data_IF_534333094620
#
_entry.id   IF_534333094620
#
_cell.length_a   1.000
_cell.length_b   1.000
_cell.length_c   1.000
_cell.angle_alpha   90.00
_cell.angle_beta   90.00
_cell.angle_gamma   90.00
#
_symmetry.space_group_name_H-M   'P 1'
#
loop_
_entity.id
_entity.type
_entity.pdbx_description
1 polymer ?
#
# COMPACT_ATOMS: atom_id res chain seq x y z
N UNK A 1 -24.19 -10.04 -51.93
CA UNK A 1 -24.76 -11.02 -52.27
C UNK A 1 -24.32 -11.83 -50.66
N UNK A 2 -25.30 -12.66 -50.01
CA UNK A 2 -25.21 -13.65 -48.80
C UNK A 2 -24.41 -14.26 -49.14
N UNK A 3 -23.61 -14.90 -47.93
CA UNK A 3 -23.39 -16.22 -47.05
C UNK A 3 -22.09 -16.22 -45.99
N UNK A 4 -22.20 -16.26 -45.07
CA UNK A 4 -23.07 -17.67 -44.50
C UNK A 4 -22.68 -17.57 -42.72
N UNK A 5 -23.08 -17.88 -42.15
CA UNK A 5 -23.47 -18.34 -41.08
C UNK A 5 -22.81 -19.69 -40.76
N UNK A 6 -21.45 -19.58 -40.03
CA UNK A 6 -21.19 -21.43 -39.39
C UNK A 6 -21.59 -21.30 -37.63
N UNK A 7 -22.09 -21.13 -37.15
CA UNK A 7 -22.45 -21.86 -36.24
C UNK A 7 -21.36 -23.20 -35.55
N UNK A 8 -20.86 -24.18 -34.41
CA UNK A 8 -20.32 -24.95 -34.47
C UNK A 8 -20.57 -25.27 -33.03
N UNK A 9 -21.23 -25.74 -32.68
CA UNK A 9 -21.65 -26.77 -31.14
C UNK A 9 -20.49 -27.84 -31.03
N UNK A 10 -19.84 -27.63 -30.23
CA UNK A 10 -19.04 -29.05 -29.88
C UNK A 10 -19.59 -29.65 -28.38
N UNK A 11 -20.51 -30.50 -28.35
CA UNK A 11 -20.58 -31.39 -27.23
C UNK A 11 -19.92 -32.39 -26.79
N UNK A 12 -19.76 -32.09 -25.10
CA UNK A 12 -19.63 -32.76 -24.24
C UNK A 12 -17.76 -33.76 -24.17
N UNK A 13 -17.10 -33.34 -23.25
CA UNK A 13 -16.65 -34.60 -22.52
C UNK A 13 -16.44 -34.01 -20.73
N UNK A 14 -17.39 -34.22 -20.50
CA UNK A 14 -17.12 -34.03 -18.65
C UNK A 14 -15.78 -35.47 -18.23
N UNK A 15 -15.01 -34.47 -17.83
CA UNK A 15 -14.10 -35.20 -17.07
C UNK A 15 -14.03 -34.64 -15.93
N UNK A 16 -14.63 -35.53 -14.65
CA UNK A 16 -14.63 -35.24 -13.57
C UNK A 16 -13.25 -35.83 -13.02
N UNK A 17 -12.32 -34.84 -13.25
CA UNK A 17 -11.30 -34.63 -12.18
C UNK A 17 -11.86 -34.33 -10.83
N UNK A 18 -11.58 -35.15 -10.02
CA UNK A 18 -11.87 -34.62 -8.74
C UNK A 18 -10.25 -34.78 -8.20
N UNK A 19 -10.34 -33.09 -8.11
CA UNK A 19 -9.08 -32.55 -7.45
C UNK A 19 -9.10 -33.16 -6.26
N UNK A 20 -8.41 -34.17 -6.20
CA UNK A 20 -8.00 -33.93 -4.59
C UNK A 20 -7.49 -32.95 -3.50
N UNK A 21 -8.39 -32.07 -3.17
CA UNK A 21 -7.41 -31.21 -2.44
C UNK A 21 -7.26 -32.15 -1.63
N UNK A 22 -5.87 -31.90 -1.46
CA UNK A 22 -4.57 -32.78 -0.50
C UNK A 22 -5.06 -31.66 0.50
N UNK A 23 -5.88 -31.85 1.61
CA UNK A 23 -5.84 -31.99 2.99
C UNK A 23 -4.42 -31.16 3.40
N UNK A 24 -4.15 -30.40 3.27
CA UNK A 24 -2.78 -29.20 3.59
C UNK A 24 -2.94 -29.75 5.36
N UNK A 25 -2.02 -30.04 5.76
CA UNK A 25 -1.82 -30.97 6.79
C UNK A 25 -2.10 -29.41 7.59
N UNK A 26 -3.13 -29.73 8.50
CA UNK A 26 -3.38 -28.79 9.81
C UNK A 26 -2.69 -29.50 10.87
N UNK A 27 -1.18 -28.80 10.67
CA UNK A 27 -0.58 -28.45 12.09
C UNK A 27 0.86 -27.92 11.41
N UNK A 28 0.80 -26.36 10.89
CA UNK A 28 1.78 -25.65 11.52
C UNK A 28 1.66 -24.40 11.50
N UNK A 29 1.39 -23.45 13.09
CA UNK A 29 1.39 -22.51 12.91
C UNK A 29 1.81 -21.44 12.39
N UNK A 30 0.94 -20.82 11.43
CA UNK A 30 1.08 -19.44 10.35
C UNK A 30 2.36 -18.62 11.35
N UNK A 31 3.54 -18.90 10.37
CA UNK A 31 4.56 -17.22 10.94
C UNK A 31 4.45 -16.39 10.08
N UNK A 32 5.07 -14.86 10.67
CA UNK A 32 5.14 -13.83 9.73
C UNK A 32 5.53 -13.79 8.30
N UNK A 33 6.00 -14.63 7.76
CA UNK A 33 6.91 -14.99 6.62
C UNK A 33 5.76 -15.50 5.50
N UNK A 34 5.13 -16.52 6.25
CA UNK A 34 3.42 -17.00 5.33
C UNK A 34 2.63 -15.91 5.28
N UNK A 35 2.30 -15.46 6.79
CA UNK A 35 1.18 -14.54 6.27
C UNK A 35 1.65 -13.19 5.14
N UNK A 36 2.78 -13.01 5.59
CA UNK A 36 2.86 -11.77 4.17
C UNK A 36 2.74 -12.64 2.55
N UNK A 37 3.59 -13.52 2.63
CA UNK A 37 3.58 -14.21 1.24
C UNK A 37 1.98 -14.85 0.85
N UNK A 38 0.80 -14.71 1.80
CA UNK A 38 -0.59 -15.27 1.47
C UNK A 38 -1.19 -13.75 1.52
N UNK A 39 -0.67 -12.56 2.14
CA UNK A 39 -0.99 -11.18 2.09
C UNK A 39 -0.93 -10.79 0.48
N UNK A 40 0.42 -10.87 0.03
CA UNK A 40 1.27 -10.65 -1.61
C UNK A 40 0.55 -11.60 -2.40
N UNK A 41 -0.09 -12.33 -2.11
CA UNK A 41 -0.90 -13.53 -3.02
C UNK A 41 -2.29 -13.11 -3.62
N UNK A 42 -2.77 -12.55 -2.35
CA UNK A 42 -4.57 -12.30 -2.10
C UNK A 42 -4.86 -10.96 -2.03
N UNK A 43 -3.73 -9.97 -1.60
CA UNK A 43 -4.96 -8.60 -0.84
C UNK A 43 -5.02 -7.86 -2.23
N UNK A 44 -6.12 -7.13 -2.20
CA UNK A 44 -6.61 -6.54 -3.05
C UNK A 44 -5.94 -5.46 -4.00
N UNK A 45 -5.71 -4.81 -2.77
CA UNK A 45 -5.35 -2.83 -2.88
C UNK A 45 -3.67 -3.12 -3.40
N UNK A 46 -2.94 -4.50 -3.31
CA UNK A 46 -1.27 -4.83 -4.08
C UNK A 46 -2.05 -4.80 -5.55
N UNK A 47 -3.07 -5.83 -5.91
CA UNK A 47 -3.97 -6.30 -6.74
C UNK A 47 -3.89 -4.93 -7.81
N UNK A 48 -5.25 -4.23 -7.02
CA UNK A 48 -5.79 -3.13 -7.44
C UNK A 48 -4.27 -1.80 -8.19
N UNK A 49 -3.09 -1.77 -7.18
CA UNK A 49 -1.97 -0.84 -7.77
C UNK A 49 -1.12 -1.87 -8.61
N UNK A 50 -0.87 -2.78 -8.96
CA UNK A 50 -0.49 -3.43 -9.98
C UNK A 50 -1.20 -3.30 -11.44
N UNK A 51 -2.43 -3.79 -11.15
CA UNK A 51 -3.23 -3.20 -12.57
C UNK A 51 -3.46 -1.73 -13.17
N UNK A 52 -3.05 -0.56 -11.84
CA UNK A 52 -3.18 0.60 -11.82
C UNK A 52 -1.60 0.53 -13.09
N UNK A 53 -0.37 0.31 -12.14
CA UNK A 53 1.15 0.23 -12.83
C UNK A 53 0.71 -0.20 -14.42
N UNK A 54 0.06 -0.92 -14.80
CA UNK A 54 -0.31 -1.78 -15.69
C UNK A 54 -0.69 -1.02 -16.72
N UNK A 55 -1.65 -0.28 -16.42
CA UNK A 55 -2.45 0.98 -17.31
C UNK A 55 -1.60 1.98 -17.49
N UNK A 56 -0.80 2.44 -16.39
CA UNK A 56 0.11 3.61 -16.63
C UNK A 56 1.61 3.24 -17.70
N UNK A 57 2.01 2.11 -17.67
CA UNK A 57 2.68 1.44 -18.35
C UNK A 57 2.45 1.27 -19.78
N UNK A 58 1.18 1.25 -20.31
CA UNK A 58 0.55 1.43 -22.00
C UNK A 58 0.48 3.25 -21.96
N UNK A 59 0.66 4.09 -21.48
CA UNK A 59 0.88 5.33 -21.71
C UNK A 59 2.41 5.91 -22.48
N UNK A 60 3.66 4.96 -22.62
CA UNK A 60 4.69 5.12 -23.14
C UNK A 60 4.69 4.79 -24.74
N UNK A 61 3.76 3.69 -24.76
CA UNK A 61 3.42 3.44 -26.15
C UNK A 61 2.41 4.41 -26.95
N UNK A 62 1.57 4.70 -25.73
CA UNK A 62 0.94 6.13 -27.05
C UNK A 62 1.14 7.10 -27.05
N UNK A 63 1.88 7.34 -25.92
CA UNK A 63 2.59 8.52 -26.43
C UNK A 63 3.85 8.67 -27.55
N UNK A 64 4.46 7.12 -27.98
CA UNK A 64 5.29 6.72 -28.83
C UNK A 64 4.49 6.85 -30.15
N UNK A 65 3.26 6.10 -30.12
CA UNK A 65 2.70 6.27 -31.19
C UNK A 65 2.59 7.33 -32.25
N UNK A 66 2.51 8.86 -30.98
CA UNK A 66 2.63 10.30 -31.52
C UNK A 66 3.92 10.36 -32.54
N UNK A 67 4.75 9.41 -32.90
CA UNK A 67 6.03 9.52 -33.57
C UNK A 67 5.82 8.81 -34.40
N UNK A 68 5.28 7.72 -34.88
CA UNK A 68 5.20 6.90 -35.61
C UNK A 68 4.37 7.02 -36.62
N UNK A 69 4.87 5.90 -38.04
CA UNK A 69 3.74 6.77 -39.22
C UNK A 69 2.12 6.18 -38.74
N UNK A 70 1.44 6.95 -39.57
CA UNK A 70 -0.03 6.56 -38.81
C UNK A 70 -0.48 6.79 -40.45
N UNK A 71 -1.59 5.32 -40.84
CA UNK A 71 -2.12 5.09 -41.74
C UNK A 71 -3.31 5.02 -41.59
N UNK A 72 -4.01 5.81 -42.60
CA UNK A 72 -5.92 6.48 -42.72
C UNK A 72 -6.09 5.90 -43.89
N UNK A 73 -7.60 5.27 -43.99
CA UNK A 73 -8.57 5.29 -45.30
C UNK A 73 -9.94 5.96 -45.02
N UNK A 74 -10.41 6.23 -45.85
CA UNK A 74 -11.54 6.67 -45.90
C UNK A 74 -11.88 6.47 -47.23
N UNK A 75 -13.48 6.43 -47.42
CA UNK A 75 -14.91 6.61 -48.85
C UNK A 75 -15.80 7.53 -48.28
N UNK A 76 -15.39 8.28 -49.30
CA UNK A 76 -16.50 9.56 -49.22
C UNK A 76 -17.43 9.33 -50.38
N UNK A 77 -19.08 9.34 -50.29
CA UNK A 77 -19.80 9.15 -51.34
C UNK A 77 -21.13 10.11 -51.25
N UNK A 78 -21.23 10.98 -52.10
CA UNK A 78 -21.89 11.90 -52.11
C UNK A 78 -22.77 12.58 -53.46
N UNK A 79 -23.90 13.25 -53.23
CA UNK A 79 -24.69 13.23 -54.21
C UNK A 79 -24.78 14.91 -54.03
N UNK A 80 -24.16 15.29 -55.56
CA UNK A 80 -24.15 17.03 -55.47
C UNK A 80 -25.18 17.30 -56.58
N UNK A 81 -25.88 18.22 -56.55
CA UNK A 81 -26.88 18.84 -56.77
C UNK A 81 -26.17 20.45 -56.88
N UNK A 82 -25.10 20.72 -58.42
CA UNK A 82 -25.45 21.73 -58.73
C UNK A 82 -26.07 23.12 -59.83
N UNK A 83 -26.07 23.70 -59.39
CA UNK A 83 -27.46 24.82 -60.05
C UNK A 83 -26.79 26.09 -60.17
N UNK A 84 -26.58 26.34 -61.52
CA UNK A 84 -25.79 27.60 -62.61
C UNK A 84 -26.79 28.49 -62.69
N UNK A 85 -26.77 29.55 -62.21
CA UNK A 85 -27.95 30.78 -62.58
C UNK A 85 -27.42 31.39 -63.99
N UNK A 86 -26.20 31.59 -64.53
CA UNK A 86 -25.75 32.56 -66.00
C UNK A 86 -24.56 31.70 -66.55
N UNK A 87 -24.80 30.83 -67.17
CA UNK A 87 -26.17 30.58 -68.05
C UNK A 87 -26.39 29.33 -67.27
N UNK A 88 -28.15 29.24 -67.35
CA UNK A 88 -29.21 28.77 -66.47
C UNK A 88 -28.61 27.16 -67.11
N UNK A 89 -28.52 26.36 -65.87
CA UNK A 89 -28.34 24.82 -66.01
C UNK A 89 -28.13 24.09 -64.37
N UNK A 90 -28.56 23.08 -64.57
CA UNK A 90 -28.77 22.15 -63.37
C UNK A 90 -28.35 20.87 -63.39
N UNK A 91 -27.12 20.68 -63.07
CA UNK A 91 -26.83 19.01 -62.64
C UNK A 91 -26.62 18.06 -61.46
N UNK A 92 -27.32 17.05 -61.41
CA UNK A 92 -26.96 16.14 -60.39
C UNK A 92 -26.05 15.17 -60.58
N UNK A 93 -25.02 14.99 -59.81
CA UNK A 93 -24.11 13.98 -59.99
C UNK A 93 -24.26 13.12 -58.57
N UNK A 94 -23.86 12.05 -58.86
CA UNK A 94 -22.87 11.25 -57.66
C UNK A 94 -21.58 11.11 -58.08
N UNK A 95 -20.60 11.24 -56.99
CA UNK A 95 -19.73 11.94 -56.54
C UNK A 95 -18.92 10.63 -55.15
N UNK A 96 -18.11 9.45 -55.85
CA UNK A 96 -17.53 8.46 -54.74
C UNK A 96 -16.05 8.31 -54.75
N UNK A 97 -15.54 8.85 -53.88
CA UNK A 97 -14.24 8.42 -53.74
C UNK A 97 -13.16 7.76 -52.36
N UNK A 98 -12.48 7.31 -52.82
CA UNK A 98 -11.47 6.24 -51.94
C UNK A 98 -10.02 6.90 -51.37
N UNK A 99 -9.60 7.30 -50.26
CA UNK A 99 -8.43 8.16 -49.68
C UNK A 99 -7.59 7.08 -49.26
N UNK A 100 -6.53 7.22 -49.09
CA UNK A 100 -5.18 6.54 -47.91
C UNK A 100 -4.32 7.37 -47.82
N UNK A 101 -3.77 7.94 -46.54
CA UNK A 101 -3.10 8.69 -46.28
C UNK A 101 -2.22 8.32 -44.89
N UNK A 102 -1.01 8.04 -45.53
CA UNK A 102 -0.29 7.64 -45.03
C UNK A 102 0.58 9.12 -44.26
N UNK A 103 0.81 9.49 -43.20
CA UNK A 103 1.79 10.55 -42.65
C UNK A 103 2.74 9.90 -41.74
N UNK A 104 4.11 10.62 -41.83
CA UNK A 104 5.14 10.71 -40.59
C UNK A 104 5.65 11.68 -40.14
N UNK A 105 5.84 11.47 -38.74
CA UNK A 105 6.43 12.77 -38.22
C UNK A 105 7.65 12.51 -38.39
N UNK A 106 8.71 13.69 -39.44
CA UNK A 106 10.05 13.61 -39.15
C UNK A 106 10.55 14.83 -38.12
N UNK A 107 9.94 15.91 -37.89
CA UNK A 107 10.29 16.67 -36.42
C UNK A 107 9.44 17.42 -36.03
N UNK A 108 8.53 16.83 -34.75
CA UNK A 108 7.68 16.72 -33.89
C UNK A 108 8.00 16.68 -32.28
N UNK A 109 8.80 18.11 -31.92
CA UNK A 109 9.20 18.16 -30.64
C UNK A 109 8.39 17.96 -29.71
N UNK A 110 7.42 18.99 -30.02
CA UNK A 110 5.96 18.53 -28.87
C UNK A 110 5.54 16.85 -28.79
N UNK A 111 5.42 16.17 -29.38
CA UNK A 111 5.60 14.51 -29.15
C UNK A 111 6.59 13.99 -28.81
N UNK A 112 8.24 14.61 -28.96
CA UNK A 112 9.20 14.19 -28.52
C UNK A 112 9.13 14.45 -26.74
N UNK A 113 8.88 15.50 -26.62
CA UNK A 113 8.39 15.61 -25.16
C UNK A 113 7.62 15.07 -24.39
N UNK A 114 6.60 15.05 -25.10
CA UNK A 114 5.15 13.93 -24.63
C UNK A 114 5.44 12.99 -24.59
N UNK A 115 6.51 12.29 -25.36
CA UNK A 115 7.26 10.73 -24.86
C UNK A 115 7.92 10.70 -24.13
N UNK A 116 9.20 11.37 -23.44
CA UNK A 116 9.83 11.68 -22.43
C UNK A 116 9.11 12.10 -20.68
N UNK A 117 7.90 12.81 -21.45
CA UNK A 117 7.02 12.93 -20.64
C UNK A 117 6.28 11.79 -19.54
N UNK A 118 6.01 10.98 -20.91
CA UNK A 118 5.45 10.00 -20.56
C UNK A 118 5.97 8.65 -19.87
N UNK A 119 7.58 8.55 -20.20
CA UNK A 119 8.33 7.36 -19.69
C UNK A 119 8.34 8.09 -18.10
N UNK A 120 8.74 9.39 -17.99
CA UNK A 120 8.77 10.07 -16.62
C UNK A 120 7.77 9.51 -15.91
N UNK A 121 6.49 9.80 -15.98
CA UNK A 121 5.36 9.11 -15.38
C UNK A 121 5.17 7.92 -15.11
N UNK A 122 5.55 7.03 -15.91
CA UNK A 122 5.55 5.71 -16.39
C UNK A 122 6.86 5.00 -14.88
N UNK A 123 8.20 6.03 -15.15
CA UNK A 123 8.75 5.29 -13.68
C UNK A 123 8.52 5.90 -12.23
N UNK A 124 7.52 6.91 -11.93
CA UNK A 124 7.20 7.41 -10.99
C UNK A 124 5.92 6.36 -10.64
N UNK A 125 5.51 5.78 -11.79
CA UNK A 125 4.16 4.54 -11.40
C UNK A 125 4.77 3.36 -10.76
N UNK A 126 6.13 3.26 -11.45
CA UNK A 126 6.61 1.92 -10.65
C UNK A 126 7.61 2.40 -9.28
N UNK A 127 7.95 3.29 -8.80
CA UNK A 127 8.12 3.60 -7.77
C UNK A 127 7.25 3.35 -6.76
N UNK A 128 5.82 4.04 -7.10
CA UNK A 128 4.74 3.92 -6.47
C UNK A 128 4.06 2.56 -6.30
N UNK A 129 4.04 1.86 -7.00
CA UNK A 129 3.99 0.05 -6.91
C UNK A 129 4.79 -0.63 -5.75
N UNK A 130 6.03 -0.25 -6.20
CA UNK A 130 7.27 -0.44 -5.15
C UNK A 130 6.96 -0.21 -4.18
N UNK A 131 6.77 1.63 -3.63
CA UNK A 131 6.01 1.67 -2.26
C UNK A 131 4.62 0.98 -1.44
N UNK A 132 3.86 0.64 -2.65
CA UNK A 132 2.81 -0.25 -2.14
C UNK A 132 3.37 -1.52 -1.59
N UNK A 133 3.95 -1.97 -2.67
CA UNK A 133 4.43 -3.14 -1.95
C UNK A 133 5.33 -3.62 -0.66
N UNK A 134 6.02 -2.42 -0.46
CA UNK A 134 6.83 -1.99 0.99
C UNK A 134 5.93 -1.72 2.23
N UNK A 135 4.66 -1.03 1.67
CA UNK A 135 3.96 -1.04 2.58
C UNK A 135 2.92 -2.07 2.88
N UNK A 136 2.63 -2.91 2.29
CA UNK A 136 2.25 -4.45 2.49
C UNK A 136 2.96 -5.53 3.28
N UNK A 137 4.54 -5.24 3.50
CA UNK A 137 5.40 -5.64 3.89
C UNK A 137 5.10 -5.18 5.54
N UNK A 138 4.70 -3.86 5.87
CA UNK A 138 4.64 -3.42 6.82
C UNK A 138 2.92 -3.98 7.87
N UNK A 139 2.22 -3.50 6.58
CA UNK A 139 0.76 -3.67 7.01
C UNK A 139 0.80 -5.50 7.70
N UNK A 140 1.40 -6.28 7.21
CA UNK A 140 1.71 -7.78 7.02
C UNK A 140 2.11 -7.88 8.56
N UNK A 141 3.15 -7.03 9.34
CA UNK A 141 3.94 -7.12 10.45
C UNK A 141 3.06 -6.10 11.49
N UNK A 142 2.10 -5.56 10.94
CA UNK A 142 1.23 -4.74 11.66
C UNK A 142 -0.12 -5.65 12.54
N UNK A 143 -0.52 -6.17 11.28
CA UNK A 143 -1.51 -6.93 11.49
C UNK A 143 -1.03 -8.54 12.54
N UNK A 144 -0.49 -8.69 11.94
CA UNK A 144 0.45 -9.95 12.77
C UNK A 144 1.03 -9.72 14.32
N UNK A 145 1.50 -8.72 14.31
CA UNK A 145 1.79 -8.26 15.79
C UNK A 145 0.53 -7.80 16.82
N UNK A 146 -0.57 -7.32 15.64
CA UNK A 146 -1.62 -6.62 16.49
C UNK A 146 -2.14 -8.08 17.11
N UNK A 147 -2.65 -9.23 16.05
CA UNK A 147 -3.02 -10.70 16.91
C UNK A 147 -2.03 -10.88 18.17
N UNK A 148 -0.98 -11.33 18.00
CA UNK A 148 -0.37 -11.67 19.06
C UNK A 148 -0.03 -10.46 20.35
N UNK A 149 -0.31 -9.12 20.06
CA UNK A 149 -0.83 -8.22 21.11
C UNK A 149 -1.53 -8.52 21.76
N UNK A 150 -2.66 -8.72 20.85
CA UNK A 150 -3.80 -8.71 21.75
C UNK A 150 -4.26 -10.27 22.30
N UNK A 151 -3.34 -11.22 22.05
CA UNK A 151 -3.56 -13.03 22.45
C UNK A 151 -2.34 -12.36 24.11
N UNK A 152 -1.40 -11.68 23.87
CA UNK A 152 -0.91 -11.73 25.90
C UNK A 152 -1.34 -10.82 26.21
N UNK A 153 -2.11 -9.75 25.59
CA UNK A 153 -3.41 -9.13 26.58
C UNK A 153 -4.22 -9.81 27.58
N UNK A 154 -4.79 -11.02 26.31
CA UNK A 154 -6.10 -11.84 26.60
C UNK A 154 -5.18 -12.56 28.21
N UNK A 155 -4.67 -12.92 27.68
CA UNK A 155 -3.39 -13.95 28.92
C UNK A 155 -3.64 -13.34 29.83
N UNK A 156 -2.40 -12.21 30.07
CA UNK A 156 -2.41 -11.18 31.15
C UNK A 156 -4.07 -11.05 31.68
N UNK A 157 -4.95 -10.62 31.29
CA UNK A 157 -6.75 -10.73 31.86
C UNK A 157 -6.85 -11.90 32.47
N UNK A 158 -6.92 -13.14 31.81
CA UNK A 158 -7.57 -14.29 31.96
C UNK A 158 -6.58 -14.78 33.60
N UNK A 159 -5.07 -14.59 33.28
CA UNK A 159 -4.42 -14.96 35.02
C UNK A 159 -4.85 -13.47 35.96
N UNK A 160 -5.33 -12.17 35.85
CA UNK A 160 -5.69 -11.43 36.50
C UNK A 160 -6.95 -12.08 37.56
N UNK A 161 -7.94 -12.06 36.08
CA UNK A 161 -9.07 -12.94 36.55
C UNK A 161 -9.04 -14.01 37.50
N UNK A 162 -8.03 -14.87 37.31
CA UNK A 162 -7.83 -16.08 38.12
C UNK A 162 -7.05 -15.78 39.68
N UNK A 163 -6.24 -14.99 39.53
CA UNK A 163 -5.99 -14.29 40.72
C UNK A 163 -7.34 -13.59 41.70
N UNK A 164 -8.12 -12.85 41.16
CA UNK A 164 -8.78 -12.43 41.93
C UNK A 164 -9.96 -13.40 42.13
N UNK A 165 -10.15 -13.98 41.37
CA UNK A 165 -10.91 -15.32 41.57
C UNK A 165 -10.47 -16.40 43.04
N UNK A 166 -9.09 -16.64 43.04
CA UNK A 166 -8.33 -16.90 44.14
C UNK A 166 -8.61 -16.13 45.32
N UNK A 167 -8.57 -14.91 45.28
CA UNK A 167 -8.52 -13.84 46.31
C UNK A 167 -9.97 -14.11 47.06
N UNK A 168 -11.32 -13.97 45.93
CA UNK A 168 -12.68 -14.10 46.59
C UNK A 168 -12.69 -15.37 47.14
N UNK A 169 -12.14 -16.67 46.73
CA UNK A 169 -12.13 -17.94 47.08
C UNK A 169 -11.12 -17.94 48.38
N UNK A 170 -10.13 -17.44 48.53
CA UNK A 170 -9.54 -17.62 50.17
C UNK A 170 -10.98 -15.86 51.18
N UNK A 171 -10.85 -14.62 50.72
CA UNK A 171 -11.88 -14.35 51.46
C UNK A 171 -13.45 -14.84 52.19
N UNK A 172 -13.47 -15.17 50.79
CA UNK A 172 -14.54 -16.46 51.35
C UNK A 172 -15.01 -17.44 52.69
N UNK A 173 -13.51 -18.37 52.41
CA UNK A 173 -13.17 -18.90 53.56
C UNK A 173 -12.63 -18.52 54.31
N UNK A 174 -12.38 -17.27 54.86
CA UNK A 174 -11.73 -16.29 55.98
C UNK A 174 -12.65 -16.08 56.39
N UNK A 175 -13.93 -15.44 55.82
CA UNK A 175 -15.06 -14.94 56.39
C UNK A 175 -15.93 -15.85 57.19
N UNK A 176 -16.13 -17.46 56.39
CA UNK A 176 -16.92 -18.87 56.73
C UNK A 176 -16.69 -19.07 58.17
N UNK A 177 -15.07 -19.16 58.69
CA UNK A 177 -14.53 -19.23 59.70
C UNK A 177 -14.56 -18.24 60.90
N UNK A 178 -14.74 -16.22 60.41
CA UNK A 178 -15.06 -15.60 61.23
C UNK A 178 -13.50 -15.21 61.42
N UNK A 179 -12.63 -15.13 60.50
CA UNK A 179 -11.14 -14.68 60.52
C UNK A 179 -11.37 -13.08 59.09
N UNK A 180 -12.02 -12.81 58.77
CA UNK A 180 -12.12 -11.57 57.62
C UNK A 180 -13.55 -11.17 57.96
N UNK A 181 -13.86 -9.81 57.69
CA UNK A 181 -15.43 -9.07 57.44
C UNK A 181 -15.83 -9.38 56.33
N UNK A 182 -17.22 -9.02 55.47
CA UNK A 182 -17.84 -9.01 54.71
C UNK A 182 -17.88 -8.78 53.74
N UNK A 183 -17.09 -7.24 54.17
CA UNK A 183 -16.01 -5.90 53.18
C UNK A 183 -15.24 -6.81 52.64
N UNK A 184 -14.31 -7.85 52.95
CA UNK A 184 -13.65 -7.77 52.26
C UNK A 184 -14.23 -9.12 51.21
N UNK A 185 -15.13 -10.05 51.58
CA UNK A 185 -15.70 -10.35 50.09
C UNK A 185 -16.44 -9.71 49.17
N UNK A 186 -16.98 -8.70 49.55
CA UNK A 186 -17.47 -7.80 48.70
C UNK A 186 -16.62 -7.09 47.70
N UNK A 187 -15.66 -6.48 48.37
CA UNK A 187 -14.23 -6.12 47.93
C UNK A 187 -14.02 -6.94 46.81
N UNK A 188 -13.28 -8.24 46.88
CA UNK A 188 -12.94 -8.84 46.64
C UNK A 188 -13.74 -9.60 44.90
N UNK A 189 -15.26 -9.61 45.60
CA UNK A 189 -16.32 -9.97 44.46
C UNK A 189 -16.25 -9.15 43.39
N UNK A 190 -16.14 -7.63 43.76
CA UNK A 190 -16.31 -6.36 42.50
C UNK A 190 -15.16 -6.38 41.98
N UNK A 191 -13.84 -6.74 42.51
CA UNK A 191 -12.46 -7.32 41.57
C UNK A 191 -12.69 -8.13 40.60
N UNK A 192 -13.24 -9.09 40.91
CA UNK A 192 -13.21 -10.18 39.81
C UNK A 192 -14.58 -9.94 39.20
N UNK A 193 -15.62 -9.53 39.26
CA UNK A 193 -16.83 -9.65 38.49
C UNK A 193 -15.99 -8.08 37.63
N UNK A 194 -15.55 -7.38 38.07
CA UNK A 194 -14.82 -6.43 37.28
C UNK A 194 -13.52 -6.75 36.19
N UNK A 195 -12.97 -7.75 36.49
CA UNK A 195 -11.53 -8.52 35.68
C UNK A 195 -12.03 -9.46 34.41
N UNK A 196 -13.07 -10.42 34.99
CA UNK A 196 -14.16 -11.12 34.25
C UNK A 196 -14.51 -10.06 33.21
N UNK A 197 -15.49 -8.77 33.13
CA UNK A 197 -15.66 -7.68 32.06
C UNK A 197 -14.69 -7.63 31.23
N UNK A 198 -13.64 -7.21 31.70
CA UNK A 198 -12.11 -6.89 30.85
C UNK A 198 -11.52 -8.26 30.32
N UNK A 199 -11.85 -9.47 30.90
CA UNK A 199 -11.75 -10.58 30.00
C UNK A 199 -12.17 -10.75 29.01
N UNK A 200 -13.59 -10.29 28.90
CA UNK A 200 -14.79 -10.29 27.66
C UNK A 200 -14.05 -9.81 26.32
N UNK A 201 -14.02 -8.10 27.08
CA UNK A 201 -13.63 -7.55 25.99
C UNK A 201 -12.30 -7.97 25.47
N UNK A 202 -11.61 -8.21 25.98
CA UNK A 202 -9.95 -8.71 25.73
C UNK A 202 -10.36 -9.84 24.57
N UNK A 203 -10.90 -10.86 24.98
CA UNK A 203 -11.39 -11.92 24.10
C UNK A 203 -11.37 -11.26 22.77
N UNK A 204 -12.83 -10.25 23.02
CA UNK A 204 -13.45 -10.04 21.73
C UNK A 204 -12.41 -9.09 20.78
N UNK A 205 -11.29 -8.40 21.26
CA UNK A 205 -9.91 -8.01 20.87
C UNK A 205 -8.95 -8.92 19.65
N UNK A 206 -9.10 -10.08 20.46
CA UNK A 206 -8.71 -11.03 19.95
C UNK A 206 -9.34 -11.51 18.21
N UNK A 207 -10.55 -11.70 18.67
CA UNK A 207 -11.59 -12.21 17.74
C UNK A 207 -10.94 -10.47 16.45
N UNK A 208 -11.44 -9.43 17.10
CA UNK A 208 -11.45 -8.43 16.22
C UNK A 208 -9.65 -8.62 15.15
N UNK A 209 -8.51 -8.51 15.72
CA UNK A 209 -7.32 -8.57 15.53
C UNK A 209 -7.29 -9.99 14.77
N UNK A 210 -7.67 -10.89 14.09
CA UNK A 210 -8.09 -12.24 13.69
C UNK A 210 -8.47 -11.74 12.33
N UNK A 211 -10.38 -11.05 12.53
CA UNK A 211 -10.77 -10.17 11.37
C UNK A 211 -9.64 -9.57 10.21
N UNK A 212 -9.26 -8.24 11.46
CA UNK A 212 -8.41 -7.95 10.43
C UNK A 212 -7.05 -8.78 9.47
N UNK A 213 -6.81 -9.54 10.26
CA UNK A 213 -5.58 -10.55 9.44
C UNK A 213 -6.05 -11.27 8.32
N UNK A 214 -7.38 -11.59 8.07
CA UNK A 214 -8.58 -12.88 7.58
C UNK A 214 -7.90 -11.46 6.63
N UNK A 215 -8.77 -10.71 6.55
CA UNK A 215 -9.24 -9.03 5.55
C UNK A 215 -8.01 -9.08 4.61
N UNK A 216 -6.72 -8.73 5.39
CA UNK A 216 -5.16 -8.33 4.85
C UNK A 216 -4.85 -10.22 3.32
N UNK A 217 -4.89 -11.07 4.60
CA UNK A 217 -4.50 -12.50 3.44
C UNK A 217 -5.41 -13.32 2.62
N UNK A 218 -6.72 -12.60 2.77
CA UNK A 218 -8.23 -13.59 2.71
C UNK A 218 -8.24 -15.01 2.97
N UNK A 219 -7.26 -15.88 4.20
CA UNK A 219 -7.18 -16.75 4.93
C UNK A 219 -7.65 -16.66 6.30
N UNK A 220 -8.07 -18.00 6.78
CA UNK A 220 -8.43 -18.38 7.61
C UNK A 220 -7.34 -18.22 8.94
N UNK A 221 -7.05 -17.91 10.51
CA UNK A 221 -6.28 -18.55 11.03
C UNK A 221 -7.10 -18.83 12.59
N UNK A 222 -6.41 -20.31 12.91
CA UNK A 222 -6.59 -20.63 14.03
C UNK A 222 -5.71 -20.27 15.42
N UNK A 223 -4.85 -20.16 14.76
CA UNK A 223 -3.29 -19.96 15.73
C UNK A 223 -2.36 -19.09 14.40
N UNK A 224 -1.41 -18.00 15.39
CA UNK A 224 -0.09 -17.74 14.78
C UNK A 224 1.24 -18.20 15.77
N UNK A 225 2.42 -18.08 15.59
CA UNK A 225 3.44 -18.25 16.27
C UNK A 225 3.49 -17.01 16.96
N UNK A 226 3.91 -17.47 18.03
CA UNK A 226 4.39 -16.53 18.88
C UNK A 226 6.04 -15.81 19.27
N UNK A 227 6.22 -14.25 19.74
CA UNK A 227 7.48 -14.10 19.67
C UNK A 227 8.19 -14.23 20.92
N UNK A 228 9.22 -14.85 20.96
CA UNK A 228 10.05 -14.91 21.95
C UNK A 228 10.83 -13.71 22.85
N UNK A 229 10.58 -13.85 24.09
CA UNK A 229 11.32 -12.45 25.10
C UNK A 229 12.40 -12.41 24.55
N UNK A 230 13.43 -12.96 24.49
CA UNK A 230 15.11 -13.18 24.29
C UNK A 230 15.22 -12.30 23.10
N UNK A 231 14.11 -11.99 22.08
CA UNK A 231 14.40 -11.20 20.97
C UNK A 231 15.36 -9.92 21.59
N UNK A 232 16.72 -9.35 20.95
CA UNK A 232 17.20 -8.59 21.89
C UNK A 232 16.83 -7.05 20.90
N UNK A 233 16.87 -6.27 21.98
CA UNK A 233 15.95 -4.84 21.82
C UNK A 233 17.33 -3.51 22.11
N UNK A 234 17.62 -3.59 20.91
CA UNK A 234 19.02 -2.84 20.66
C UNK A 234 18.76 -1.36 20.48
N UNK A 235 19.28 -0.28 20.19
CA UNK A 235 19.27 1.07 19.26
C UNK A 235 19.21 0.48 17.81
N UNK A 236 18.77 1.47 17.12
CA UNK A 236 18.86 1.49 15.59
C UNK A 236 20.20 1.69 15.11
N UNK A 237 20.71 0.55 14.05
CA UNK A 237 22.10 0.49 13.67
C UNK A 237 22.20 1.30 12.53
N UNK A 238 23.01 2.20 12.01
CA UNK A 238 23.84 2.80 12.76
C UNK A 238 23.12 3.72 14.04
N UNK A 239 23.59 3.87 15.10
CA UNK A 239 22.29 5.12 16.22
C UNK A 239 22.54 6.54 15.63
N UNK A 240 22.82 6.67 14.85
CA UNK A 240 23.04 8.27 14.25
C UNK A 240 21.93 9.06 13.20
N UNK A 241 20.75 9.40 13.75
CA UNK A 241 19.67 10.43 13.00
C UNK A 241 19.81 10.78 12.05
N UNK A 242 21.48 11.46 11.62
CA UNK A 242 21.47 11.87 10.57
C UNK A 242 21.83 10.91 9.37
N UNK A 243 22.68 9.75 9.67
CA UNK A 243 22.71 8.60 8.86
C UNK A 243 21.69 8.31 8.19
N UNK A 244 20.39 7.83 9.18
CA UNK A 244 19.40 7.76 8.76
C UNK A 244 18.42 8.32 7.63
N UNK A 245 18.18 10.10 8.21
CA UNK A 245 17.78 10.94 6.92
C UNK A 245 18.67 10.94 5.99
N UNK A 246 19.81 10.89 6.07
CA UNK A 246 20.94 10.70 4.36
C UNK A 246 20.28 9.78 3.68
N UNK A 247 19.94 8.32 4.10
CA UNK A 247 19.20 7.12 3.81
C UNK A 247 18.01 7.34 3.29
N UNK A 248 17.47 7.90 3.75
CA UNK A 248 15.87 7.88 3.24
C UNK A 248 15.78 9.37 2.44
N UNK A 249 16.60 10.46 2.20
CA UNK A 249 16.81 11.12 1.07
C UNK A 249 17.07 10.72 -0.21
N UNK A 250 17.70 9.52 -0.43
CA UNK A 250 18.37 8.65 -1.31
C UNK A 250 17.45 7.32 -1.62
N UNK A 251 16.33 7.11 -0.97
CA UNK A 251 15.73 5.76 -0.74
C UNK A 251 14.61 5.75 -0.51
N UNK A 252 14.21 6.44 0.12
CA UNK A 252 12.79 6.60 0.50
C UNK A 252 11.86 6.51 -1.14
N UNK A 253 11.12 5.41 -1.37
CA UNK A 253 10.63 4.99 -2.24
C UNK A 253 9.48 6.60 -3.21
N UNK A 254 8.44 7.41 -1.87
CA UNK A 254 7.81 8.32 -2.68
C UNK A 254 8.55 9.48 -2.91
N UNK A 255 9.56 9.66 -2.30
CA UNK A 255 10.36 10.97 -2.43
C UNK A 255 10.95 10.66 -3.97
N UNK A 256 11.64 8.94 -4.44
CA UNK A 256 12.06 9.16 -5.81
C UNK A 256 11.07 9.14 -6.75
N UNK A 257 9.55 8.73 -6.37
CA UNK A 257 8.69 8.76 -6.71
C UNK A 257 8.57 10.37 -7.54
N UNK A 258 8.33 11.23 -6.74
CA UNK A 258 8.04 12.51 -6.49
C UNK A 258 9.47 13.55 -7.60
N UNK A 259 10.54 12.98 -7.51
CA UNK A 259 11.56 13.13 -8.75
C UNK A 259 10.93 12.71 -9.52
N UNK A 260 10.21 11.86 -10.13
CA UNK A 260 10.30 11.64 -11.49
C UNK A 260 8.47 12.62 -11.95
N UNK A 261 8.12 12.84 -10.89
CA UNK A 261 6.79 13.80 -11.22
C UNK A 261 7.30 15.04 -11.49
N UNK A 262 8.28 15.70 -10.91
CA UNK A 262 9.03 16.91 -11.35
C UNK A 262 9.79 16.79 -12.84
N UNK A 263 10.00 15.63 -13.16
CA UNK A 263 10.53 15.39 -14.42
C UNK A 263 9.57 15.77 -15.27
N UNK A 264 8.53 14.55 -15.35
CA UNK A 264 7.57 14.90 -16.00
C UNK A 264 6.88 16.16 -16.20
N UNK A 265 6.58 17.09 -15.39
CA UNK A 265 6.19 18.13 -15.30
C UNK A 265 7.12 19.17 -16.09
N UNK A 266 8.64 18.95 -15.83
CA UNK A 266 9.86 19.95 -16.42
C UNK A 266 9.68 19.48 -18.12
N UNK A 267 9.40 18.11 -18.34
CA UNK A 267 9.08 17.45 -20.20
C UNK A 267 7.62 17.98 -20.34
N UNK A 268 6.79 17.87 -19.88
CA UNK A 268 5.53 19.00 -19.97
C UNK A 268 5.88 20.56 -20.59
N UNK A 269 6.08 20.91 -19.48
CA UNK A 269 6.80 22.45 -20.26
C UNK A 269 7.72 22.52 -21.42
N UNK A 270 8.10 21.51 -21.24
CA UNK A 270 9.36 21.77 -23.09
C UNK A 270 8.39 21.21 -23.83
N UNK A 271 7.16 20.53 -23.98
CA UNK A 271 6.14 20.33 -24.94
C UNK A 271 5.53 21.40 -25.12
N UNK A 272 5.13 22.33 -23.80
CA UNK A 272 3.94 23.42 -23.89
C UNK A 272 5.46 24.40 -25.02
N UNK A 273 6.36 24.55 -24.84
CA UNK A 273 7.36 25.50 -25.70
C UNK A 273 7.50 25.08 -27.04
N UNK A 274 7.36 23.95 -27.11
CA UNK A 274 7.09 23.45 -28.34
C UNK A 274 6.49 23.50 -29.35
N UNK A 275 5.60 24.39 -28.92
CA UNK A 275 4.06 24.56 -29.43
C UNK A 275 4.33 25.80 -30.48
N UNK A 276 5.76 26.17 -30.33
CA UNK A 276 6.26 27.44 -30.63
C UNK A 276 7.13 26.56 -32.00
N UNK A 277 7.35 25.66 -31.96
CA UNK A 277 8.43 25.17 -32.88
C UNK A 277 7.80 24.97 -34.10
N UNK A 278 8.62 24.86 -35.30
CA UNK A 278 8.08 24.04 -36.46
C UNK A 278 7.50 22.63 -36.51
N UNK A 279 7.03 22.62 -37.40
CA UNK A 279 6.80 20.69 -37.73
C UNK A 279 6.65 20.48 -38.89
N UNK A 280 7.57 19.39 -38.98
CA UNK A 280 7.70 18.48 -39.97
C UNK A 280 7.04 17.33 -40.35
N UNK A 281 6.09 16.86 -41.14
CA UNK A 281 5.51 15.45 -41.76
C UNK A 281 5.68 15.31 -43.07
N UNK A 282 6.47 13.70 -43.40
CA UNK A 282 6.24 13.25 -44.31
C UNK A 282 4.75 12.61 -44.92
N UNK A 283 4.47 13.31 -46.18
CA UNK A 283 2.83 12.65 -45.99
C UNK A 283 2.60 11.97 -47.26
N UNK A 284 2.22 10.85 -47.76
CA UNK A 284 1.88 10.20 -48.90
C UNK A 284 0.34 10.28 -48.62
N UNK A 285 -0.38 10.20 -50.04
CA UNK A 285 -1.42 10.18 -50.19
C UNK A 285 -1.81 9.46 -51.61
N UNK A 286 -2.74 8.53 -51.60
CA UNK A 286 -3.47 7.72 -52.80
C UNK A 286 -4.94 8.26 -52.42
N UNK A 287 -6.02 8.58 -53.94
CA UNK A 287 -7.13 9.08 -54.29
C UNK A 287 -7.38 8.36 -55.27
N UNK A 288 -8.57 7.25 -55.22
CA UNK A 288 -9.29 7.29 -56.68
C UNK A 288 -10.69 7.10 -56.30
N UNK A 289 -11.60 7.94 -57.18
CA UNK A 289 -12.64 8.22 -57.36
C UNK A 289 -13.25 8.78 -58.84
N UNK A 290 -13.94 9.40 -59.12
CA UNK A 290 -15.03 9.44 -60.04
C UNK A 290 -13.75 11.26 -60.36
N UNK A 291 -13.86 11.47 -61.45
CA UNK A 291 -13.92 12.76 -62.11
C UNK A 291 -13.99 13.83 -61.11
N UNK A 292 -15.52 14.05 -60.88
CA UNK A 292 -15.95 15.04 -60.48
C UNK A 292 -16.05 15.02 -58.63
N UNK A 293 -15.67 13.51 -58.18
CA UNK A 293 -15.07 13.56 -56.38
C UNK A 293 -14.08 14.12 -56.26
N UNK A 294 -13.05 14.08 -57.53
CA UNK A 294 -11.55 14.88 -57.19
C UNK A 294 -11.39 16.22 -57.84
N UNK A 295 -12.37 16.47 -58.05
CA UNK A 295 -12.41 17.89 -58.56
C UNK A 295 -12.07 18.36 -60.08
N UNK A 296 -12.19 17.41 -61.05
CA UNK A 296 -11.71 17.65 -61.87
C UNK A 296 -13.42 18.21 -62.80
N UNK A 297 -13.33 19.09 -62.76
CA UNK A 297 -14.81 19.70 -64.04
C UNK A 297 -15.00 18.98 -65.15
N UNK A 298 -16.06 18.82 -65.39
CA UNK A 298 -16.28 18.70 -66.90
C UNK A 298 -16.73 19.74 -67.23
N UNK A 299 -16.81 20.38 -67.97
CA UNK A 299 -17.14 21.99 -68.18
C UNK A 299 -18.40 20.81 -69.46
N UNK A 300 -19.48 21.54 -69.71
CA UNK A 300 -20.31 20.34 -70.76
C UNK A 300 -19.76 21.21 -72.27
N UNK A 301 -18.70 21.80 -72.04
CA UNK A 301 -18.50 22.54 -73.45
C UNK A 301 -17.03 21.40 -74.28
N UNK A 302 -16.57 20.85 -73.51
CA UNK A 302 -15.60 19.91 -74.17
C UNK A 302 -16.09 19.08 -74.73
N UNK A 303 -15.93 18.32 -76.57
CA UNK A 303 -16.14 16.96 -77.52
C UNK A 303 -15.60 15.88 -76.87
N UNK A 304 -15.00 16.14 -75.49
CA UNK A 304 -14.84 14.42 -74.79
C UNK A 304 -14.95 14.65 -73.46
N UNK A 305 -15.97 14.48 -72.93
CA UNK A 305 -16.21 14.08 -71.09
C UNK A 305 -15.26 13.44 -70.56
N UNK A 306 -14.41 13.45 -69.49
CA UNK A 306 -13.70 12.53 -68.49
C UNK A 306 -14.74 11.94 -67.86
N UNK A 307 -15.11 10.68 -68.54
CA UNK A 307 -16.55 10.14 -67.54
C UNK A 307 -16.06 9.01 -66.85
N UNK A 308 -14.73 8.93 -66.65
CA UNK A 308 -13.92 7.83 -65.60
C UNK A 308 -13.25 8.11 -64.76
N UNK A 309 -13.10 6.84 -64.00
CA UNK A 309 -11.99 6.81 -63.05
C UNK A 309 -11.13 7.53 -62.39
N UNK A 310 -10.61 8.27 -61.97
CA UNK A 310 -9.10 9.06 -61.90
C UNK A 310 -8.61 8.67 -60.90
N UNK A 311 -7.29 8.82 -60.68
CA UNK A 311 -6.72 8.38 -59.39
C UNK A 311 -5.73 9.27 -59.34
N UNK A 312 -5.43 9.40 -57.89
CA UNK A 312 -4.22 11.15 -57.46
C UNK A 312 -2.98 10.26 -56.83
N UNK A 313 -1.87 10.28 -57.19
CA UNK A 313 -0.80 10.06 -55.85
C UNK A 313 -0.14 11.58 -55.43
N UNK A 314 0.34 11.45 -54.35
CA UNK A 314 0.71 12.88 -53.56
C UNK A 314 1.76 12.23 -52.66
N UNK A 315 3.06 12.57 -52.99
CA UNK A 315 3.93 12.35 -51.62
C UNK A 315 5.06 13.41 -51.90
N UNK A 316 4.73 14.33 -50.59
CA UNK A 316 5.48 15.75 -49.93
C UNK A 316 5.62 15.89 -48.67
N UNK A 317 6.54 16.72 -48.24
CA UNK A 317 6.86 17.04 -47.13
C UNK A 317 5.89 18.48 -46.67
N UNK A 318 5.03 18.43 -45.27
CA UNK A 318 4.47 19.48 -44.96
C UNK A 318 5.30 20.07 -44.11
N UNK A 319 5.58 21.35 -43.99
CA UNK A 319 6.30 21.91 -42.98
C UNK A 319 5.40 22.94 -42.38
N UNK A 320 4.72 23.31 -41.58
CA UNK A 320 4.10 24.01 -40.58
C UNK A 320 4.59 24.31 -39.06
N UNK A 321 4.81 26.19 -39.07
CA UNK A 321 5.17 26.74 -38.79
C UNK A 321 4.35 28.02 -38.10
N UNK A 322 3.88 27.94 -36.80
CA UNK A 322 2.94 28.70 -36.06
C UNK A 322 3.82 30.06 -35.53
N UNK A 323 2.62 31.13 -36.31
CA UNK A 323 3.46 32.59 -36.03
C UNK A 323 2.98 33.02 -35.15
N UNK A 324 1.27 33.04 -34.84
CA UNK A 324 0.86 33.62 -34.08
C UNK A 324 -0.94 32.78 -33.67
N UNK A 325 -0.82 32.13 -32.43
CA UNK A 325 -1.94 31.65 -32.09
C UNK A 325 -3.25 32.19 -30.95
N UNK A 326 -2.87 33.23 -30.86
CA UNK A 326 -4.01 34.15 -30.20
C UNK A 326 -3.77 34.05 -28.86
N UNK A 327 -2.74 34.06 -28.31
CA UNK A 327 -1.70 33.96 -27.26
C UNK A 327 -1.82 32.54 -26.19
N UNK A 328 -2.58 31.40 -27.29
CA UNK A 328 -2.92 30.29 -26.52
C UNK A 328 -1.56 29.57 -25.93
N UNK A 329 -0.63 29.41 -27.08
CA UNK A 329 0.51 28.10 -26.57
C UNK A 329 1.60 29.57 -25.49
N UNK A 330 1.31 30.64 -25.43
CA UNK A 330 2.13 31.57 -24.16
C UNK A 330 1.05 31.35 -22.94
N UNK A 331 0.01 31.25 -22.82
CA UNK A 331 -0.56 31.09 -21.74
C UNK A 331 -0.55 29.93 -21.43
N UNK A 332 -0.41 28.16 -22.23
CA UNK A 332 -0.39 26.89 -21.70
C UNK A 332 1.10 26.81 -21.06
N UNK A 333 2.35 27.71 -21.83
CA UNK A 333 3.58 27.78 -21.45
C UNK A 333 3.63 28.01 -19.74
N UNK A 334 2.41 29.61 -18.95
CA UNK A 334 2.59 30.17 -17.43
C UNK A 334 2.05 29.11 -16.87
N UNK A 335 1.24 28.61 -17.62
CA UNK A 335 0.54 27.56 -16.71
C UNK A 335 1.12 26.28 -16.40
N UNK A 336 2.01 25.65 -17.48
CA UNK A 336 2.77 24.54 -17.00
C UNK A 336 3.53 25.26 -16.33
N UNK A 337 4.49 26.56 -16.41
CA UNK A 337 5.37 26.73 -15.19
C UNK A 337 4.55 26.88 -13.93
N UNK A 338 3.56 27.17 -13.74
CA UNK A 338 2.97 27.39 -12.27
C UNK A 338 2.94 25.70 -11.68
N UNK A 339 2.34 24.40 -12.42
CA UNK A 339 2.23 23.42 -12.31
C UNK A 339 3.50 23.05 -11.98
N UNK A 340 4.64 23.10 -13.08
CA UNK A 340 6.37 22.80 -12.11
C UNK A 340 6.61 23.24 -11.23
N UNK A 341 6.56 24.63 -10.46
CA UNK A 341 6.73 25.24 -9.37
C UNK A 341 5.44 24.67 -8.52
N UNK A 342 4.51 23.89 -8.35
CA UNK A 342 3.58 23.27 -7.49
C UNK A 342 4.06 21.90 -7.63
N UNK A 343 4.37 21.30 -8.14
CA UNK A 343 5.14 20.07 -7.63
C UNK A 343 6.07 19.60 -7.07
N UNK A 344 7.26 21.16 -7.46
CA UNK A 344 8.64 21.42 -6.74
C UNK A 344 8.72 21.57 -5.62
N UNK A 345 7.11 21.89 -4.91
CA UNK A 345 6.96 22.48 -3.70
C UNK A 345 6.33 21.50 -3.16
N UNK A 346 6.23 20.43 -3.79
CA UNK A 346 5.00 19.03 -2.99
C UNK A 346 6.01 18.04 -3.21
N UNK A 347 7.52 18.29 -3.47
CA UNK A 347 8.24 17.46 -3.59
C UNK A 347 9.60 18.09 -2.26
N UNK A 348 9.59 19.30 -2.50
CA UNK A 348 9.95 19.97 -0.86
C UNK A 348 9.04 19.44 0.48
N UNK A 349 8.02 19.75 0.26
CA UNK A 349 6.86 19.27 1.55
C UNK A 349 7.23 17.99 1.96
N UNK A 350 7.72 17.31 0.87
CA UNK A 350 7.26 15.67 1.11
C UNK A 350 8.90 15.30 1.76
N UNK A 351 9.89 16.00 1.10
CA UNK A 351 11.15 16.03 1.66
C UNK A 351 11.32 16.27 3.01
N UNK A 352 10.61 17.67 3.04
CA UNK A 352 10.59 17.59 5.26
C UNK A 352 9.50 16.60 5.63
N UNK A 353 8.56 16.15 5.38
CA UNK A 353 7.95 15.25 5.94
C UNK A 353 8.63 14.03 6.23
N UNK A 354 9.58 13.57 5.15
CA UNK A 354 10.55 12.19 5.06
C UNK A 354 11.60 12.03 6.41
N UNK A 355 11.89 13.44 6.15
CA UNK A 355 13.47 14.25 7.33
C UNK A 355 12.38 13.97 8.78
N UNK A 356 11.21 14.55 9.01
CA UNK A 356 11.02 14.47 10.24
C UNK A 356 10.50 13.17 10.47
N UNK A 357 9.59 12.44 9.84
CA UNK A 357 9.21 11.48 10.28
C UNK A 357 10.18 10.63 10.82
N UNK A 358 11.52 10.12 9.57
CA UNK A 358 12.68 9.54 9.56
C UNK A 358 13.45 9.60 11.06
N UNK A 359 13.14 11.32 11.33
CA UNK A 359 13.80 11.05 12.89
C UNK A 359 12.71 11.08 13.80
N UNK A 360 12.05 11.65 13.73
CA UNK A 360 10.65 10.86 15.06
C UNK A 360 11.09 8.94 15.30
N UNK A 361 11.17 8.19 14.13
CA UNK A 361 11.21 7.20 14.50
C UNK A 361 12.12 6.89 15.14
N UNK A 362 13.75 7.05 14.19
CA UNK A 362 15.00 6.81 14.91
C UNK A 362 14.78 7.46 16.61
N UNK A 363 13.86 8.49 17.23
CA UNK A 363 14.17 8.74 18.81
C UNK A 363 12.94 8.35 19.35
N UNK A 364 11.68 7.19 18.73
CA UNK A 364 11.32 6.36 19.03
C UNK A 364 11.81 5.04 19.55
N UNK A 365 12.51 4.10 18.58
CA UNK A 365 12.97 3.29 18.87
C UNK A 365 14.15 3.28 19.54
N UNK A 366 14.87 4.78 19.96
CA UNK A 366 15.57 4.26 21.11
C UNK A 366 14.66 4.58 22.70
N UNK A 367 13.77 5.49 22.44
CA UNK A 367 12.90 5.76 23.93
C UNK A 367 12.24 3.86 23.62
N UNK A 368 11.83 3.09 22.68
CA UNK A 368 11.68 1.99 22.94
C UNK A 368 12.48 1.17 23.65
N UNK A 369 13.66 1.24 23.28
CA UNK A 369 14.51 0.38 24.20
C UNK A 369 14.93 0.45 25.39
N UNK A 370 14.68 1.82 25.87
CA UNK A 370 14.73 2.23 27.31
C UNK A 370 13.29 1.81 27.90
N UNK A 371 12.34 2.12 27.45
CA UNK A 371 10.78 1.20 27.15
C UNK A 371 11.07 -0.16 28.07
N UNK A 372 11.23 -0.68 27.33
CA UNK A 372 11.19 -2.18 27.61
C UNK A 372 11.86 -2.54 28.44
N UNK A 373 13.28 -2.48 28.87
CA UNK A 373 14.24 -1.79 30.05
C UNK A 373 13.11 -1.92 31.31
N UNK A 374 13.06 -0.87 31.44
CA UNK A 374 12.39 -0.24 32.54
C UNK A 374 11.18 -0.93 32.86
N UNK A 375 10.66 -1.48 31.78
CA UNK A 375 8.60 -1.82 32.10
C UNK A 375 9.22 -3.66 32.58
N UNK A 376 10.19 -3.95 31.88
CA UNK A 376 10.84 -5.77 32.31
C UNK A 376 11.12 -5.35 33.92
N UNK A 377 11.68 -4.15 34.24
CA UNK A 377 12.28 -4.03 35.79
C UNK A 377 11.08 -4.19 36.93
N UNK A 378 9.55 -3.13 36.20
CA UNK A 378 8.72 -2.51 36.87
C UNK A 378 8.00 -3.89 36.87
N UNK A 379 8.05 -5.08 35.74
CA UNK A 379 7.17 -6.29 36.76
C UNK A 379 7.87 -6.94 37.93
N UNK A 380 9.18 -7.14 37.94
CA UNK A 380 10.02 -7.52 39.10
C UNK A 380 9.99 -7.23 39.87
N UNK A 381 9.60 -5.76 40.31
CA UNK A 381 9.31 -4.64 41.69
C UNK A 381 7.79 -4.91 42.13
N UNK A 382 7.14 -4.75 41.00
CA UNK A 382 5.67 -5.41 41.21
C UNK A 382 5.35 -6.82 41.69
N UNK A 383 6.12 -7.96 40.84
CA UNK A 383 5.60 -9.19 41.46
C UNK A 383 6.40 -9.09 42.94
N UNK A 384 7.40 -8.50 43.47
CA UNK A 384 8.16 -8.47 44.92
C UNK A 384 6.90 -7.81 45.81
N UNK A 385 6.43 -6.36 45.42
CA UNK A 385 5.07 -6.08 45.94
C UNK A 385 3.81 -6.78 46.30
N UNK A 386 3.78 -7.90 45.23
CA UNK A 386 2.35 -8.61 45.58
C UNK A 386 3.24 -9.69 46.42
N UNK A 387 3.79 -10.19 46.33
CA UNK A 387 4.48 -11.30 47.25
C UNK A 387 4.56 -10.54 48.74
N UNK A 388 5.04 -8.90 49.11
CA UNK A 388 4.63 -8.47 50.44
C UNK A 388 4.01 -8.56 50.81
N UNK A 389 3.21 -7.91 49.88
CA UNK A 389 1.77 -7.25 50.67
C UNK A 389 0.67 -8.66 50.67
N UNK A 390 0.80 -9.56 49.95
CA UNK A 390 0.08 -11.16 50.30
C UNK A 390 0.68 -11.29 51.74
N UNK A 391 1.86 -11.62 52.13
CA UNK A 391 2.59 -11.53 53.70
C UNK A 391 2.03 -10.75 54.20
N UNK A 392 2.14 -9.57 54.00
CA UNK A 392 1.41 -8.54 55.21
C UNK A 392 0.10 -9.11 55.21
N UNK A 393 -1.03 -9.07 54.31
CA UNK A 393 -2.64 -9.63 54.98
C UNK A 393 -2.53 -10.52 55.27
N UNK A 394 -1.41 -12.01 55.26
CA UNK A 394 -1.37 -12.99 56.02
C UNK A 394 -1.14 -12.71 57.80
N UNK A 395 -0.27 -12.06 58.01
CA UNK A 395 -0.24 -11.57 59.13
C UNK A 395 -0.69 -9.94 59.54
N UNK A 396 -1.74 -9.40 58.82
CA UNK A 396 -2.51 -8.54 59.45
C UNK A 396 -2.17 -6.82 59.29
N UNK A 397 -0.96 -7.15 58.56
CA UNK A 397 -0.30 -5.71 58.14
C UNK A 397 -0.97 -4.84 57.40
N UNK A 398 -1.57 -5.62 56.54
CA UNK A 398 -1.73 -5.17 55.14
C UNK A 398 -3.34 -5.57 54.95
N UNK A 399 -4.51 -5.01 54.22
CA UNK A 399 -5.79 -5.34 53.77
C UNK A 399 -5.64 -5.83 52.68
N UNK A 400 -6.82 -6.58 52.45
CA UNK A 400 -7.29 -7.00 50.98
C UNK A 400 -7.09 -6.01 49.61
N UNK A 401 -7.43 -4.81 50.24
CA UNK A 401 -7.55 -3.78 49.09
C UNK A 401 -5.82 -3.93 48.78
N UNK A 402 -5.01 -3.99 49.10
CA UNK A 402 -3.67 -3.51 48.95
C UNK A 402 -3.15 -4.76 48.27
N UNK A 403 -3.71 -6.32 48.14
CA UNK A 403 -3.45 -7.42 47.77
C UNK A 403 -4.00 -7.24 46.55
N UNK A 404 -5.23 -6.71 46.28
CA UNK A 404 -6.29 -6.89 45.30
C UNK A 404 -5.31 -4.93 43.98
N UNK A 405 -5.26 -4.51 44.88
CA UNK A 405 -4.44 -3.16 43.89
C UNK A 405 -3.15 -3.55 43.37
N UNK A 406 -2.01 -4.18 44.71
CA UNK A 406 -0.96 -4.66 44.14
C UNK A 406 -0.80 -5.77 43.19
N UNK A 407 -1.94 -6.99 42.76
CA UNK A 407 -2.04 -8.14 41.57
C UNK A 407 -2.76 -7.02 40.52
N UNK A 408 -3.54 -5.85 40.55
CA UNK A 408 -3.44 -5.11 38.88
C UNK A 408 -2.65 -4.16 39.07
N UNK A 409 -1.72 -4.13 39.47
CA UNK A 409 -0.28 -3.47 38.78
C UNK A 409 0.44 -4.11 38.61
N UNK A 410 0.55 -5.37 38.79
CA UNK A 410 1.27 -6.66 38.08
C UNK A 410 0.90 -7.06 36.49
N UNK A 411 -0.30 -7.22 36.47
CA UNK A 411 -0.95 -7.12 35.17
C UNK A 411 -1.03 -6.13 34.22
N UNK A 412 -1.22 -4.76 34.72
CA UNK A 412 -0.55 -3.75 34.33
C UNK A 412 0.52 -3.78 33.78
N UNK A 413 1.28 -3.85 34.65
CA UNK A 413 2.98 -3.82 34.00
C UNK A 413 3.05 -4.95 33.08
N UNK A 414 2.58 -6.29 33.13
CA UNK A 414 2.80 -7.03 32.17
C UNK A 414 2.55 -6.86 30.47
N UNK A 415 1.05 -6.66 31.01
CA UNK A 415 0.79 -5.54 29.65
C UNK A 415 1.69 -4.41 28.88
N UNK A 416 1.75 -3.10 29.77
CA UNK A 416 2.69 -2.52 29.32
C UNK A 416 4.13 -3.06 28.92
N UNK A 417 4.82 -3.89 29.25
CA UNK A 417 6.09 -4.61 28.90
C UNK A 417 5.63 -5.29 27.37
N UNK A 418 4.61 -5.85 27.76
CA UNK A 418 4.46 -6.62 26.01
C UNK A 418 3.89 -5.92 24.94
N UNK A 419 3.44 -4.97 25.54
CA UNK A 419 2.80 -3.80 24.38
C UNK A 419 4.26 -3.10 23.74
N UNK A 420 4.91 -2.56 24.86
CA UNK A 420 6.41 -2.09 24.30
C UNK A 420 7.49 -2.68 23.71
N UNK A 421 7.27 -3.69 23.74
CA UNK A 421 7.84 -5.08 22.85
C UNK A 421 7.24 -4.75 21.34
N UNK A 422 6.49 -5.20 21.57
CA UNK A 422 5.47 -4.94 19.98
C UNK A 422 5.78 -3.65 19.12
N UNK A 423 5.39 -2.57 20.52
CA UNK A 423 5.91 -1.12 19.99
C UNK A 423 7.68 -0.59 19.62
N UNK A 424 8.72 -1.71 19.74
CA UNK A 424 9.67 -1.34 19.73
C UNK A 424 9.68 -2.38 18.16
N UNK A 425 9.29 -3.24 17.80
CA UNK A 425 9.59 -3.95 16.83
C UNK A 425 8.59 -3.60 15.57
N UNK A 426 7.49 -2.75 15.55
CA UNK A 426 7.12 -2.16 14.81
C UNK A 426 7.70 -0.46 14.40
N UNK A 427 8.25 0.28 14.73
CA UNK A 427 9.10 0.67 15.46
C UNK A 427 10.60 0.94 14.52
N UNK A 428 10.90 -0.26 14.74
CA UNK A 428 11.88 -0.79 13.83
C UNK A 428 11.61 -1.21 12.36
N UNK A 429 10.52 -1.97 12.17
CA UNK A 429 10.14 -1.49 10.58
C UNK A 429 9.59 -0.10 10.10
N UNK A 430 8.94 0.79 10.58
CA UNK A 430 8.72 2.18 10.10
C UNK A 430 10.00 2.54 10.34
N UNK A 431 11.05 2.72 10.68
CA UNK A 431 12.40 3.37 10.55
C UNK A 431 12.62 2.86 9.07
N UNK A 432 12.93 2.22 8.99
CA UNK A 432 13.46 1.19 7.75
C UNK A 432 12.28 1.57 6.92
N UNK A 433 11.14 1.46 6.41
CA UNK A 433 10.55 2.32 5.30
C UNK A 433 10.41 3.11 5.61
N UNK A 434 10.19 3.93 6.44
CA UNK A 434 10.98 5.72 5.97
C UNK A 434 12.23 5.87 5.25
N UNK A 435 13.14 4.81 5.69
CA UNK A 435 14.85 5.16 5.08
C UNK A 435 14.17 4.29 3.83
N UNK A 436 13.41 3.29 3.23
CA UNK A 436 13.64 2.75 1.95
C UNK A 436 14.28 1.64 2.23
N UNK A 437 14.40 1.18 3.39
CA UNK A 437 14.99 -0.31 3.11
C UNK A 437 14.65 -1.33 3.77
N UNK A 438 13.49 -1.04 3.94
CA UNK A 438 12.33 -2.67 4.45
C UNK A 438 12.47 -2.93 3.17
N UNK A 439 12.36 -4.53 3.89
CA UNK A 439 12.47 -5.50 2.55
C UNK A 439 11.72 -6.76 3.29
N UNK A 440 11.67 -7.79 2.37
CA UNK A 440 11.36 -8.99 3.28
C UNK A 440 12.00 -9.82 4.06
N UNK A 441 13.38 -9.47 3.80
CA UNK A 441 14.34 -10.70 4.54
C UNK A 441 14.10 -9.86 6.10
N UNK A 442 13.98 -8.34 6.25
CA UNK A 442 13.57 -7.88 7.80
C UNK A 442 12.56 -8.53 8.69
N UNK A 443 11.71 -9.35 7.70
CA UNK A 443 10.21 -10.38 8.70
C UNK A 443 10.99 -11.47 8.60
N UNK A 444 11.78 -12.32 7.99
CA UNK A 444 12.63 -13.44 7.98
C UNK A 444 13.75 -13.75 9.09
N UNK A 445 14.26 -12.11 9.51
CA UNK A 445 14.86 -12.05 10.78
C UNK A 445 14.42 -12.17 12.01
N UNK A 446 13.34 -11.27 11.79
CA UNK A 446 12.06 -11.65 12.85
C UNK A 446 11.80 -13.43 12.95
N UNK A 447 11.68 -13.69 11.67
CA UNK A 447 10.83 -15.10 12.30
C UNK A 447 11.56 -16.27 12.92
N UNK A 448 13.22 -15.89 12.83
CA UNK A 448 13.67 -16.61 13.83
C UNK A 448 13.85 -16.51 14.93
N UNK A 449 13.01 -15.45 15.57
CA UNK A 449 12.48 -15.63 17.13
C UNK A 449 11.05 -16.01 17.03
N UNK A 450 10.64 -16.43 16.57
CA UNK A 450 8.87 -17.03 16.57
C UNK A 450 9.27 -18.21 16.83
N UNK A 451 8.18 -18.38 17.99
CA UNK A 451 7.90 -20.20 18.52
C UNK A 451 7.21 -20.76 18.39
N UNK A 452 7.03 -22.08 17.59
CA UNK A 452 5.90 -22.55 16.62
C UNK A 452 4.94 -22.81 18.09
N UNK A 453 4.95 -23.35 19.20
CA UNK A 453 4.62 -23.99 20.38
C UNK A 453 4.14 -22.78 21.47
N UNK A 454 4.47 -21.53 21.00
CA UNK A 454 4.02 -20.28 21.99
C UNK A 454 2.85 -20.51 22.18
N UNK A 455 2.69 -20.60 24.01
CA UNK A 455 1.34 -20.70 23.77
C UNK A 455 1.02 -19.27 25.19
N UNK A 456 0.30 -17.86 23.96
CA UNK A 456 0.23 -17.01 25.22
C UNK A 456 -0.18 -17.81 26.43
N UNK A 457 -1.35 -18.13 27.28
CA UNK A 457 -1.02 -18.43 28.38
C UNK A 457 -0.10 -18.63 29.37
N UNK A 458 1.05 -18.97 28.81
CA UNK A 458 2.37 -19.24 29.91
C UNK A 458 3.16 -18.41 29.39
N UNK A 459 3.41 -18.47 28.15
CA UNK A 459 4.57 -17.57 27.53
C UNK A 459 4.44 -16.10 27.54
N UNK A 460 3.29 -15.58 27.71
CA UNK A 460 2.97 -13.90 27.60
C UNK A 460 4.32 -13.39 28.62
N UNK A 461 4.68 -14.20 29.54
CA UNK A 461 6.44 -13.48 30.79
C UNK A 461 7.21 -14.51 30.23
N UNK A 462 8.38 -13.07 30.26
CA UNK A 462 9.94 -13.67 30.27
C UNK A 462 10.17 -15.18 31.74
N UNK A 463 10.50 -16.02 31.17
CA UNK A 463 10.91 -17.03 32.07
C UNK A 463 11.96 -16.83 33.26
N UNK A 464 12.59 -16.00 33.47
CA UNK A 464 13.39 -15.45 34.67
C UNK A 464 13.15 -14.52 35.80
N UNK A 465 12.06 -13.55 35.39
CA UNK A 465 11.18 -12.66 35.86
C UNK A 465 10.86 -13.55 37.30
N UNK A 466 10.13 -14.24 37.47
CA UNK A 466 9.80 -15.00 39.14
C UNK A 466 11.44 -15.44 39.81
N UNK A 467 12.41 -16.05 39.03
CA UNK A 467 13.71 -15.81 39.92
C UNK A 467 14.23 -14.69 40.56
N UNK A 468 14.11 -13.82 39.53
CA UNK A 468 14.56 -12.03 39.86
C UNK A 468 14.00 -11.66 40.91
N UNK A 469 12.68 -11.82 41.00
CA UNK A 469 11.62 -11.16 41.96
C UNK A 469 11.82 -11.80 43.17
N UNK A 470 11.83 -13.11 43.25
CA UNK A 470 12.21 -13.98 44.57
C UNK A 470 13.85 -13.21 45.49
N UNK A 471 14.93 -12.73 44.01
CA UNK A 471 15.57 -12.43 44.63
C UNK A 471 15.99 -10.54 45.39
N UNK A 472 15.28 -9.77 44.61
CA UNK A 472 14.86 -8.59 45.10
C UNK A 472 14.23 -8.56 46.35
N UNK A 473 13.19 -9.58 46.52
CA UNK A 473 12.76 -9.80 48.03
C UNK A 473 13.76 -10.29 49.10
N UNK A 474 14.77 -11.07 48.72
CA UNK A 474 15.71 -11.61 49.35
C UNK A 474 17.14 -10.30 50.24
N UNK A 475 17.15 -9.32 49.49
CA UNK A 475 18.22 -8.24 49.33
C UNK A 475 17.79 -7.53 50.08
N UNK A 476 18.80 -7.45 51.15
CA UNK A 476 18.87 -5.93 52.28
C UNK A 476 18.85 -5.23 51.58
N UNK A 477 17.65 -4.35 51.68
CA UNK A 477 18.24 -2.62 51.78
C UNK A 477 19.44 -2.42 52.43
N UNK A 478 20.50 -1.74 51.56
CA UNK A 478 21.80 -1.24 52.03
C UNK A 478 21.47 -0.07 52.70
N UNK A 479 21.87 -0.29 53.95
CA UNK A 479 21.97 1.17 55.27
C UNK A 479 23.07 2.12 54.45
#
# INVERSE_FOLDING_TARGET
MLRKLSLALAVSCATNGMVWAAEAPLSARTDLVSVYQEAANNNADLAAARAQYGAQKEVVPQARAGLLPNLSAGADSNNVRTQIDQPAATANRDAHSWRATLSQPLFRADRWFQLQAAEAVNEQASLQLSATEQNLILQSAESYFAVLRAQDNLASTKAEENAFKRQLDQSNERFDVGLSDKTDVLQSQASYDTARANRIVAQRQVDDAFEALITLTNRQYNSIQGIVHTLPVLPPAPNDAKAWVETAGRQNLNLLASNYAVTAAEETLRQRKAGHLPTLDAVAQYEKGDNDALGFSNPNQLPIPYGGDVSQRTIGLRLNIPIYSGGLTSSQVRESYSRLDQTEQQREGLRRQVVENTRNLHRAVNTDVEQVQARRQSIISNQSAVEATEIGYQVGTRNIVDVLDSQRQLYSSVRNYNNSRYDYILDNLRLKQAAGTLNPGDLQDLARYLKADYNPDKDFLPPDLVKAAAEQLKARPGY
#
